data_IF_834686992859
#
_entry.id   IF_834686992859
#
_cell.length_a   1.000
_cell.length_b   1.000
_cell.length_c   1.000
_cell.angle_alpha   90.00
_cell.angle_beta   90.00
_cell.angle_gamma   90.00
#
_symmetry.space_group_name_H-M   'P 1'
#
loop_
_entity.id
_entity.type
_entity.pdbx_description
1 polymer ?
#
# COMPACT_ATOMS: atom_id res chain seq x y z
N UNK A 1 -13.34 -11.09 4.90
CA UNK A 1 -12.63 -11.51 6.06
C UNK A 1 -12.98 -13.14 6.38
N UNK A 2 -11.53 -13.61 5.98
CA UNK A 2 -12.02 -15.55 6.10
C UNK A 2 -12.44 -16.00 7.29
N UNK A 3 -13.44 -16.31 7.42
CA UNK A 3 -13.29 -17.45 8.51
C UNK A 3 -12.78 -18.40 8.78
N UNK A 4 -11.35 -18.19 9.24
CA UNK A 4 -10.36 -19.60 9.53
C UNK A 4 -10.45 -20.46 10.61
N UNK A 5 -11.09 -21.49 9.81
CA UNK A 5 -11.27 -22.77 10.93
C UNK A 5 -10.25 -23.33 11.63
N UNK A 6 -9.74 -22.59 12.38
CA UNK A 6 -8.26 -22.93 12.90
C UNK A 6 -9.07 -23.38 14.44
N UNK A 7 -8.64 -24.54 14.44
CA UNK A 7 -8.79 -24.66 16.29
C UNK A 7 -7.70 -24.44 17.15
N UNK A 8 -6.90 -24.15 16.79
CA UNK A 8 -5.04 -23.43 17.66
C UNK A 8 -4.40 -22.76 16.99
N UNK A 9 -3.99 -21.72 17.98
CA UNK A 9 -3.16 -20.37 17.27
C UNK A 9 -1.99 -20.39 18.01
N UNK A 10 -0.55 -20.50 17.20
CA UNK A 10 0.41 -20.04 18.13
C UNK A 10 1.18 -18.62 17.62
N UNK A 11 1.42 -18.52 19.05
CA UNK A 11 1.74 -17.23 18.98
C UNK A 11 3.43 -16.89 19.24
N UNK A 12 3.88 -16.29 18.63
CA UNK A 12 5.81 -16.56 18.71
C UNK A 12 6.12 -15.05 18.72
N UNK A 13 6.74 -15.06 19.88
CA UNK A 13 6.95 -13.41 20.36
C UNK A 13 8.73 -13.55 21.09
N UNK A 14 9.26 -12.49 21.10
CA UNK A 14 10.73 -12.44 21.55
C UNK A 14 10.57 -12.86 22.97
N UNK A 15 11.40 -12.79 24.14
CA UNK A 15 11.63 -13.90 25.13
C UNK A 15 10.56 -12.45 26.05
N UNK A 16 10.19 -13.45 26.60
CA UNK A 16 9.17 -12.57 27.89
C UNK A 16 9.97 -11.73 28.68
N UNK A 17 10.69 -11.43 28.87
CA UNK A 17 11.55 -10.55 30.04
C UNK A 17 11.64 -9.67 29.31
N UNK A 18 11.10 -9.07 28.17
CA UNK A 18 10.81 -7.85 27.38
C UNK A 18 9.63 -7.49 27.41
N UNK A 19 9.17 -6.18 27.76
CA UNK A 19 7.68 -5.38 28.17
C UNK A 19 6.77 -5.58 27.00
N UNK A 20 7.42 -5.18 25.57
CA UNK A 20 6.71 -5.03 24.42
C UNK A 20 6.79 -7.04 23.67
N UNK A 21 7.10 -7.79 24.16
CA UNK A 21 6.73 -9.54 23.74
C UNK A 21 5.70 -9.71 24.81
N UNK A 22 5.96 -9.28 26.14
CA UNK A 22 5.15 -9.81 27.45
C UNK A 22 2.92 -9.35 27.04
N UNK A 23 3.67 -7.79 26.47
CA UNK A 23 2.45 -6.98 25.68
C UNK A 23 1.79 -7.70 25.14
N UNK A 24 2.95 -7.99 23.85
CA UNK A 24 2.31 -8.59 22.39
C UNK A 24 1.33 -9.97 22.61
N UNK A 25 2.48 -11.06 23.86
CA UNK A 25 1.53 -12.08 23.57
C UNK A 25 0.01 -12.19 24.53
N UNK A 26 0.35 -11.34 25.87
CA UNK A 26 -0.71 -11.06 26.47
C UNK A 26 -1.92 -10.43 26.12
N UNK A 27 -1.91 -9.53 25.50
CA UNK A 27 -3.14 -9.05 24.78
C UNK A 27 -4.12 -9.91 23.60
N UNK A 28 -2.77 -10.48 22.52
CA UNK A 28 -3.67 -11.28 21.89
C UNK A 28 -3.91 -12.45 22.33
N UNK A 29 -3.23 -13.50 23.55
CA UNK A 29 -4.45 -13.46 24.14
C UNK A 29 -5.53 -13.58 25.16
N UNK A 30 -5.61 -12.29 25.50
CA UNK A 30 -6.85 -11.88 26.31
C UNK A 30 -7.83 -11.74 24.83
N UNK A 31 -7.37 -11.32 23.93
CA UNK A 31 -8.57 -10.77 22.75
C UNK A 31 -9.22 -12.42 22.37
N UNK A 32 -8.13 -12.89 21.78
CA UNK A 32 -8.81 -14.58 21.57
C UNK A 32 -9.82 -15.14 22.09
N UNK A 33 -9.61 -14.85 23.70
CA UNK A 33 -10.03 -15.58 24.62
C UNK A 33 -11.68 -14.79 24.88
N UNK A 34 -11.62 -13.16 24.44
CA UNK A 34 -12.78 -12.63 24.39
C UNK A 34 -13.48 -12.89 22.89
N UNK A 35 -12.85 -13.16 21.83
CA UNK A 35 -13.79 -12.60 19.99
C UNK A 35 -13.72 -14.44 20.05
N UNK A 36 -12.71 -15.48 20.25
CA UNK A 36 -12.94 -16.80 19.66
C UNK A 36 -12.62 -17.76 21.32
N UNK A 37 -13.47 -18.27 22.25
CA UNK A 37 -13.33 -18.75 23.17
C UNK A 37 -13.26 -20.33 23.17
N UNK A 38 -13.52 -20.42 21.93
CA UNK A 38 -13.07 -22.15 21.23
C UNK A 38 -12.04 -22.30 21.04
N UNK A 39 -11.20 -21.31 20.61
CA UNK A 39 -9.58 -21.48 20.37
C UNK A 39 -8.73 -21.58 21.20
N UNK A 40 -7.86 -22.79 21.14
CA UNK A 40 -6.69 -22.67 21.74
C UNK A 40 -5.00 -21.53 21.76
N UNK A 41 -5.11 -21.61 22.41
CA UNK A 41 -3.84 -20.65 21.96
C UNK A 41 -2.61 -21.44 22.90
N UNK A 42 -1.73 -21.49 21.42
CA UNK A 42 -0.33 -21.60 22.28
C UNK A 42 0.79 -20.75 21.99
N UNK A 43 1.50 -20.65 23.27
CA UNK A 43 3.01 -19.21 23.40
C UNK A 43 4.00 -19.59 23.67
N UNK A 44 5.02 -19.88 22.43
CA UNK A 44 6.26 -19.72 22.76
C UNK A 44 6.74 -18.39 22.28
N UNK A 45 7.99 -17.99 23.44
CA UNK A 45 8.83 -17.19 23.22
C UNK A 45 10.43 -17.64 23.04
N UNK A 46 11.35 -17.01 22.62
CA UNK A 46 12.83 -17.29 22.27
C UNK A 46 13.48 -15.74 21.82
N UNK A 47 14.78 -16.00 22.75
CA UNK A 47 15.76 -15.02 21.69
C UNK A 47 16.00 -14.89 20.56
N UNK A 48 16.39 -13.83 19.86
CA UNK A 48 16.62 -14.05 19.11
C UNK A 48 17.44 -15.35 18.40
N UNK A 49 18.51 -15.72 19.34
CA UNK A 49 19.51 -16.65 18.81
C UNK A 49 18.70 -17.89 18.90
N UNK A 50 18.16 -17.99 19.70
CA UNK A 50 17.32 -19.43 19.78
C UNK A 50 15.89 -19.23 19.43
N UNK A 51 15.41 -18.08 18.70
CA UNK A 51 13.66 -18.12 18.10
C UNK A 51 14.08 -19.18 16.22
N UNK A 52 15.20 -19.75 15.35
CA UNK A 52 15.54 -20.78 15.08
C UNK A 52 15.00 -21.93 14.91
N UNK A 53 15.63 -22.03 16.40
CA UNK A 53 15.62 -23.36 16.79
C UNK A 53 14.00 -23.57 18.07
N UNK A 54 13.62 -22.46 18.83
CA UNK A 54 12.14 -22.87 18.94
C UNK A 54 11.02 -22.67 18.04
N UNK A 55 11.04 -21.85 16.85
CA UNK A 55 10.07 -22.46 15.80
C UNK A 55 9.93 -23.46 15.34
N UNK A 56 10.98 -24.73 15.31
CA UNK A 56 10.79 -26.42 14.89
C UNK A 56 9.66 -26.71 15.90
N UNK A 57 10.11 -26.56 17.57
CA UNK A 57 9.46 -26.85 18.88
C UNK A 57 7.80 -26.62 18.29
N UNK A 58 7.34 -25.48 17.61
CA UNK A 58 5.77 -25.94 17.21
C UNK A 58 5.67 -26.66 16.40
N UNK A 59 6.43 -27.20 15.23
CA UNK A 59 5.95 -28.32 14.20
C UNK A 59 5.96 -30.33 14.80
N UNK A 60 6.84 -29.94 16.18
CA UNK A 60 6.83 -31.02 17.06
C UNK A 60 5.73 -31.50 18.28
N UNK A 61 4.98 -30.56 18.22
CA UNK A 61 3.86 -30.88 19.00
C UNK A 61 2.82 -32.17 18.47
N UNK A 62 1.81 -32.25 19.44
CA UNK A 62 0.85 -33.51 18.84
C UNK A 62 0.17 -33.08 17.95
N UNK A 63 -0.43 -31.48 18.11
CA UNK A 63 -1.41 -30.78 17.25
C UNK A 63 -0.48 -29.52 16.90
N UNK A 64 0.23 -29.03 15.92
CA UNK A 64 0.79 -27.72 15.08
C UNK A 64 -0.45 -27.20 14.97
N UNK A 65 0.12 -25.57 15.59
CA UNK A 65 -1.37 -24.75 14.98
C UNK A 65 -1.82 -24.19 13.64
N UNK A 66 -3.06 -24.34 13.41
CA UNK A 66 -3.56 -24.11 12.39
C UNK A 66 -3.28 -22.69 11.58
N UNK A 67 -2.80 -21.50 12.61
CA UNK A 67 -2.51 -20.20 12.01
C UNK A 67 -1.30 -20.14 13.01
N UNK A 68 -0.61 -19.04 12.82
CA UNK A 68 0.81 -18.36 13.19
C UNK A 68 0.35 -17.00 13.30
N UNK A 69 0.53 -16.18 14.61
CA UNK A 69 0.96 -14.94 14.83
C UNK A 69 2.13 -14.96 15.52
N UNK A 70 2.85 -13.81 14.59
CA UNK A 70 4.22 -13.76 15.05
C UNK A 70 4.69 -11.74 15.46
N UNK A 71 5.29 -11.72 16.29
CA UNK A 71 5.62 -10.76 16.69
C UNK A 71 6.36 -9.74 15.53
N UNK A 72 7.42 -10.05 14.23
CA UNK A 72 7.62 -9.39 13.32
C UNK A 72 8.34 -10.59 12.40
N UNK A 73 8.80 -10.46 11.10
CA UNK A 73 8.77 -10.94 10.29
C UNK A 73 10.24 -11.97 10.35
N UNK A 74 10.96 -12.31 11.10
CA UNK A 74 11.68 -13.15 11.17
C UNK A 74 11.55 -14.30 12.20
N UNK A 75 10.52 -13.95 13.25
CA UNK A 75 9.92 -15.10 13.71
C UNK A 75 9.20 -15.95 12.72
N UNK A 76 8.24 -15.08 11.60
CA UNK A 76 7.89 -15.61 10.55
C UNK A 76 8.63 -16.52 9.61
N UNK A 77 9.71 -16.13 8.77
CA UNK A 77 10.59 -16.35 8.38
C UNK A 77 11.14 -18.00 9.04
N UNK A 78 11.32 -17.74 10.29
CA UNK A 78 11.60 -19.40 11.08
C UNK A 78 10.81 -20.43 11.14
N UNK A 79 9.49 -19.47 11.03
CA UNK A 79 8.32 -20.73 10.94
C UNK A 79 8.14 -21.59 9.59
N UNK A 80 8.39 -20.32 8.75
CA UNK A 80 8.33 -21.13 7.47
C UNK A 80 9.60 -21.99 6.79
N UNK A 81 10.70 -21.62 7.35
CA UNK A 81 11.68 -22.63 7.45
C UNK A 81 11.42 -23.89 7.90
N UNK A 82 10.78 -23.90 9.44
CA UNK A 82 10.75 -24.86 10.50
C UNK A 82 9.32 -25.56 9.85
N UNK A 83 8.34 -25.45 9.26
CA UNK A 83 6.79 -26.08 8.51
C UNK A 83 8.05 -26.50 7.15
N UNK A 84 8.85 -26.17 6.64
CA UNK A 84 9.45 -27.19 5.54
C UNK A 84 10.37 -27.74 5.09
N UNK A 85 10.98 -28.00 6.99
CA UNK A 85 11.70 -29.20 6.95
C UNK A 85 11.52 -30.09 8.12
N UNK A 86 10.43 -29.85 8.62
CA UNK A 86 9.52 -30.23 10.17
C UNK A 86 8.57 -30.59 9.79
N UNK A 87 8.16 -30.41 9.17
CA UNK A 87 6.46 -30.78 8.71
C UNK A 87 6.16 -31.10 7.08
N UNK A 88 4.82 -32.22 7.47
CA UNK A 88 4.63 -33.34 6.16
C UNK A 88 3.54 -32.26 5.72
N UNK A 89 3.03 -31.47 5.96
CA UNK A 89 1.68 -30.76 5.31
C UNK A 89 2.23 -29.40 5.19
N UNK A 90 1.51 -28.49 4.24
CA UNK A 90 1.80 -27.14 3.59
C UNK A 90 1.75 -26.17 5.30
N UNK A 91 2.80 -25.06 4.72
CA UNK A 91 2.85 -24.03 6.03
C UNK A 91 1.48 -23.56 6.52
N UNK A 92 1.09 -23.34 7.48
CA UNK A 92 -0.13 -23.07 8.11
C UNK A 92 -0.31 -21.10 7.82
N UNK A 93 -1.50 -21.01 7.89
CA UNK A 93 -1.21 -19.20 7.52
C UNK A 93 -0.37 -17.98 8.56
N UNK A 94 0.02 -17.60 8.49
CA UNK A 94 1.25 -16.14 9.05
C UNK A 94 0.37 -15.10 9.15
N UNK A 95 0.23 -14.99 10.31
CA UNK A 95 0.09 -13.22 10.57
C UNK A 95 1.65 -12.73 11.30
N UNK A 96 2.13 -11.50 10.58
CA UNK A 96 3.03 -10.99 10.98
C UNK A 96 2.92 -9.41 11.54
N UNK A 97 3.44 -8.65 12.61
CA UNK A 97 4.06 -7.74 11.98
C UNK A 97 4.85 -7.26 11.36
N UNK A 98 5.14 -6.47 10.39
CA UNK A 98 6.35 -5.73 9.96
C UNK A 98 6.48 -4.51 9.87
N UNK A 99 7.63 -3.78 9.35
CA UNK A 99 7.99 -2.95 8.84
C UNK A 99 7.60 -2.30 8.06
N UNK A 100 7.55 -1.10 7.61
CA UNK A 100 6.39 -0.20 5.84
C UNK A 100 6.96 -1.13 5.01
N UNK A 101 7.57 -1.98 4.69
CA UNK A 101 7.96 -2.56 3.54
C UNK A 101 7.62 -3.90 3.55
N UNK A 102 6.79 -4.39 3.37
CA UNK A 102 6.62 -5.97 4.06
C UNK A 102 6.43 -7.00 2.92
N UNK A 103 7.40 -7.95 3.00
CA UNK A 103 7.13 -9.15 1.74
C UNK A 103 6.12 -9.35 1.21
N UNK A 104 5.80 -9.64 -0.07
CA UNK A 104 4.51 -10.34 -0.32
C UNK A 104 4.35 -11.27 -1.07
N UNK A 105 4.32 -12.13 0.04
CA UNK A 105 3.98 -13.93 -0.21
C UNK A 105 2.84 -14.26 0.29
N UNK A 106 2.72 -15.92 -0.75
CA UNK A 106 1.42 -16.33 -0.16
C UNK A 106 1.58 -17.08 1.34
N UNK A 107 0.46 -17.24 1.80
CA UNK A 107 0.60 -17.87 3.53
C UNK A 107 0.79 -16.88 4.56
N UNK A 108 1.60 -15.78 4.11
CA UNK A 108 2.07 -14.95 4.91
C UNK A 108 1.24 -13.49 4.88
N UNK A 109 0.85 -12.90 6.18
CA UNK A 109 -0.15 -11.78 6.37
C UNK A 109 0.27 -10.62 7.00
N UNK A 110 1.43 -9.63 6.39
CA UNK A 110 2.40 -8.83 7.18
C UNK A 110 1.21 -7.55 7.44
N UNK A 111 1.28 -7.15 8.80
CA UNK A 111 0.73 -5.79 9.08
C UNK A 111 1.98 -4.85 9.53
N UNK A 112 1.74 -4.09 8.59
CA UNK A 112 2.77 -2.97 8.81
C UNK A 112 2.97 -1.71 9.78
N UNK A 113 3.94 -1.50 10.30
CA UNK A 113 3.80 -0.99 11.47
C UNK A 113 4.89 0.45 11.39
N UNK A 114 3.91 1.43 11.30
CA UNK A 114 4.67 2.78 10.99
C UNK A 114 5.71 3.20 12.62
N UNK A 115 6.85 2.61 12.75
CA UNK A 115 7.63 2.68 13.82
C UNK A 115 8.25 4.23 13.34
N UNK A 116 8.42 4.58 12.60
CA UNK A 116 8.89 6.46 12.63
C UNK A 116 7.18 7.33 12.95
N UNK A 117 6.08 6.84 12.59
CA UNK A 117 5.76 7.77 13.12
C UNK A 117 4.59 7.65 14.29
N UNK A 118 5.06 6.42 14.52
CA UNK A 118 4.58 6.03 16.62
C UNK A 118 6.03 6.65 17.01
N UNK A 119 7.44 7.37 16.94
CA UNK A 119 8.03 7.37 17.66
C UNK A 119 8.13 9.33 17.37
N UNK A 120 7.35 9.70 16.67
CA UNK A 120 7.10 10.87 16.18
C UNK A 120 5.80 11.54 16.83
N UNK A 121 4.80 10.52 17.13
CA UNK A 121 3.98 10.78 18.13
C UNK A 121 4.10 10.71 19.99
N UNK A 122 5.16 9.48 19.64
CA UNK A 122 5.22 9.77 21.33
C UNK A 122 5.92 10.69 21.60
N UNK A 123 7.32 11.04 20.93
CA UNK A 123 8.03 12.48 21.00
C UNK A 123 7.15 13.51 21.47
N UNK A 124 6.52 13.73 20.22
CA UNK A 124 5.25 14.93 20.46
C UNK A 124 4.56 14.79 22.05
N UNK A 125 4.08 13.62 22.29
CA UNK A 125 3.16 13.32 23.78
C UNK A 125 4.21 13.80 24.70
N UNK A 126 5.66 12.97 25.08
CA UNK A 126 6.27 13.90 26.00
C UNK A 126 6.36 14.92 25.83
N UNK A 127 6.68 16.27 25.08
CA UNK A 127 7.14 17.03 24.60
C UNK A 127 5.38 18.10 25.44
N UNK A 128 4.38 17.71 25.27
CA UNK A 128 3.63 18.21 25.76
C UNK A 128 3.50 18.02 26.93
N UNK A 129 3.33 17.02 27.68
CA UNK A 129 2.90 16.28 28.74
C UNK A 129 3.84 16.76 30.12
N UNK A 130 3.31 17.58 31.03
CA UNK A 130 4.03 18.46 31.93
C UNK A 130 3.99 17.33 33.40
N UNK A 131 5.35 17.58 33.65
CA UNK A 131 5.89 16.48 34.72
C UNK A 131 4.87 15.87 35.76
N UNK A 132 3.99 16.70 35.86
CA UNK A 132 2.59 15.86 36.74
C UNK A 132 1.54 14.79 36.02
N UNK A 133 1.56 14.96 35.10
CA UNK A 133 0.47 14.22 34.29
C UNK A 133 0.54 13.06 33.84
N UNK A 134 1.83 12.30 34.11
CA UNK A 134 2.09 10.90 33.68
C UNK A 134 1.33 9.95 34.08
N UNK A 135 0.29 10.15 34.79
CA UNK A 135 -0.60 8.99 35.51
C UNK A 135 -1.18 8.19 34.87
N UNK A 136 -0.50 7.06 33.80
CA UNK A 136 -1.06 6.23 33.82
C UNK A 136 -1.52 5.97 32.36
N UNK A 137 -1.67 6.86 31.60
CA UNK A 137 -2.57 7.01 30.62
C UNK A 137 -1.95 6.00 29.29
N UNK A 138 -2.29 5.08 28.80
CA UNK A 138 -2.23 4.24 27.61
C UNK A 138 -1.86 5.04 26.46
N UNK A 139 -1.06 5.90 26.29
CA UNK A 139 -1.04 6.42 24.63
C UNK A 139 -1.17 5.51 23.82
N UNK A 140 -2.54 5.27 23.03
CA UNK A 140 -2.92 4.82 21.81
C UNK A 140 -2.63 5.20 20.69
N UNK A 141 -1.49 4.61 20.08
CA UNK A 141 -0.87 5.72 18.82
C UNK A 141 -2.12 4.46 17.81
N UNK A 142 -2.65 5.32 17.18
CA UNK A 142 -3.15 4.46 15.99
C UNK A 142 -2.50 4.00 14.26
N UNK A 143 -2.46 2.69 14.08
CA UNK A 143 -1.89 2.43 13.45
C UNK A 143 -2.68 2.80 12.10
N UNK A 144 -2.44 3.65 11.17
CA UNK A 144 -2.60 4.28 9.88
C UNK A 144 -3.29 3.09 8.61
N UNK A 145 -2.50 2.29 8.53
CA UNK A 145 -2.37 1.23 8.00
C UNK A 145 -3.73 0.52 8.11
N UNK A 146 -4.57 0.59 7.93
CA UNK A 146 -5.56 -0.88 7.79
C UNK A 146 -5.45 -1.95 6.93
N UNK A 147 -4.16 -1.97 6.04
CA UNK A 147 -4.04 -3.01 5.18
C UNK A 147 -2.98 -4.10 5.59
N UNK A 148 -3.47 -5.38 4.86
CA UNK A 148 -2.78 -6.71 5.11
C UNK A 148 -1.97 -6.98 3.94
N UNK A 149 -0.96 -6.92 4.15
CA UNK A 149 -0.32 -7.30 2.88
C UNK A 149 0.21 -8.67 2.40
N UNK A 150 -0.23 -9.38 2.19
CA UNK A 150 0.12 -10.41 1.15
C UNK A 150 0.03 -11.13 -0.42
N UNK A 151 0.62 -11.81 -0.56
CA UNK A 151 0.49 -12.13 -2.01
C UNK A 151 -1.04 -13.09 -2.49
N UNK A 152 -1.71 -12.10 -3.15
CA UNK A 152 -2.98 -12.71 -3.66
C UNK A 152 -2.89 -13.72 -4.97
N UNK A 153 -3.58 -14.76 -4.97
CA UNK A 153 -3.56 -15.65 -6.18
C UNK A 153 -3.99 -14.65 -7.28
N UNK A 154 -3.62 -15.33 -8.59
CA UNK A 154 -3.72 -14.12 -9.42
C UNK A 154 -5.28 -15.13 -10.15
N UNK A 155 -6.46 -13.61 -10.65
CA UNK A 155 -7.31 -14.38 -10.67
C UNK A 155 -7.46 -15.14 -12.01
N UNK A 156 -8.09 -16.39 -11.91
CA UNK A 156 -7.69 -17.25 -13.22
C UNK A 156 -9.06 -17.04 -14.03
N UNK A 157 -9.42 -16.33 -14.95
CA UNK A 157 -10.68 -16.54 -15.34
C UNK A 157 -10.37 -17.68 -16.63
N UNK A 158 -11.40 -18.20 -15.91
CA UNK A 158 -12.23 -19.76 -17.00
C UNK A 158 -12.61 -19.12 -18.51
N UNK A 159 -12.93 -17.74 -18.57
CA UNK A 159 -13.80 -17.35 -19.81
C UNK A 159 -12.59 -16.87 -20.72
N UNK A 160 -13.63 -17.25 -21.84
CA UNK A 160 -12.54 -16.99 -23.31
C UNK A 160 -12.69 -15.59 -23.45
N UNK A 161 -13.17 -14.97 -22.99
CA UNK A 161 -13.18 -13.23 -23.84
C UNK A 161 -12.34 -12.54 -22.73
N UNK A 162 -11.31 -12.01 -23.13
CA UNK A 162 -10.33 -11.50 -22.52
C UNK A 162 -10.55 -10.08 -22.77
N UNK A 163 -11.31 -9.30 -21.56
CA UNK A 163 -11.81 -7.98 -21.10
C UNK A 163 -9.95 -6.76 -21.26
N UNK A 164 -9.85 -6.16 -22.46
CA UNK A 164 -8.97 -5.07 -22.64
C UNK A 164 -9.88 -3.42 -22.55
N UNK A 165 -8.79 -3.04 -21.67
CA UNK A 165 -8.91 -1.58 -21.78
C UNK A 165 -7.65 -0.54 -22.64
N UNK A 166 -8.31 0.10 -23.30
CA UNK A 166 -7.30 1.14 -24.10
C UNK A 166 -7.06 2.63 -23.34
N UNK A 167 -6.14 2.74 -23.44
CA UNK A 167 -5.81 4.09 -22.41
C UNK A 167 -4.92 4.30 -23.20
N UNK A 168 -5.26 5.70 -23.96
CA UNK A 168 -4.32 7.17 -24.31
C UNK A 168 -3.99 8.07 -23.65
N UNK A 169 -2.51 8.07 -23.08
CA UNK A 169 -2.26 8.87 -22.51
C UNK A 169 -0.49 9.53 -23.41
N UNK A 170 -0.06 10.21 -22.50
CA UNK A 170 1.40 11.49 -23.24
C UNK A 170 2.45 10.26 -21.98
N UNK A 171 3.78 10.54 -22.80
CA UNK A 171 5.14 10.20 -22.12
C UNK A 171 5.35 10.89 -20.75
N UNK A 172 5.42 10.15 -19.66
CA UNK A 172 5.69 10.73 -18.27
C UNK A 172 6.11 9.66 -17.48
N UNK A 173 6.88 10.20 -16.21
CA UNK A 173 7.20 9.23 -15.32
C UNK A 173 6.50 8.67 -14.82
N UNK A 174 4.96 8.64 -14.41
CA UNK A 174 4.19 8.11 -13.96
C UNK A 174 3.30 7.21 -15.39
N UNK A 175 3.68 7.50 -16.29
CA UNK A 175 3.33 6.11 -17.98
C UNK A 175 3.86 5.43 -17.58
N UNK A 176 5.59 5.64 -16.81
CA UNK A 176 6.31 4.37 -17.34
C UNK A 176 6.20 3.66 -16.18
N UNK A 177 5.47 3.99 -15.15
CA UNK A 177 4.90 3.43 -13.06
C UNK A 177 4.31 2.45 -13.76
N UNK A 178 3.35 3.00 -14.45
CA UNK A 178 1.70 2.66 -14.34
C UNK A 178 1.55 1.33 -15.35
N UNK A 179 2.73 1.24 -16.52
CA UNK A 179 3.80 0.10 -17.18
C UNK A 179 4.21 -0.69 -16.42
N UNK A 180 4.86 -0.73 -15.12
CA UNK A 180 5.51 -1.58 -14.60
C UNK A 180 4.44 -2.34 -13.41
N UNK A 181 2.90 -1.19 -13.45
CA UNK A 181 2.46 -1.85 -12.27
C UNK A 181 1.42 -2.82 -12.74
N UNK A 182 1.19 -2.40 -14.30
CA UNK A 182 -0.29 -3.39 -15.15
C UNK A 182 -0.02 -4.44 -14.87
N UNK A 183 0.92 -5.40 -14.67
CA UNK A 183 0.80 -6.69 -14.30
C UNK A 183 0.45 -7.60 -13.20
N UNK A 184 0.42 -6.09 -12.29
CA UNK A 184 -0.20 -6.68 -11.22
C UNK A 184 -1.79 -6.34 -11.32
N UNK A 185 -1.94 -5.38 -11.58
CA UNK A 185 -3.40 -4.83 -12.10
C UNK A 185 -4.49 -5.95 -13.13
N UNK A 186 -3.80 -6.80 -13.79
CA UNK A 186 -3.97 -7.70 -14.16
C UNK A 186 -4.09 -8.94 -13.79
N UNK A 187 -3.09 -9.27 -12.93
CA UNK A 187 -3.70 -10.03 -12.12
C UNK A 187 -4.49 -10.28 -11.19
N UNK A 188 -4.69 -8.81 -10.52
CA UNK A 188 -5.88 -9.01 -9.63
C UNK A 188 -7.23 -9.10 -9.99
N UNK A 189 -7.28 -8.32 -11.52
CA UNK A 189 -8.99 -8.58 -11.86
C UNK A 189 -8.96 -8.79 -13.28
N UNK A 190 -7.85 -9.37 -13.96
CA UNK A 190 -8.32 -10.22 -15.05
C UNK A 190 -8.26 -8.94 -16.41
N UNK A 191 -8.16 -7.90 -16.11
CA UNK A 191 -8.88 -6.68 -16.98
C UNK A 191 -7.21 -6.34 -17.82
N UNK A 192 -7.10 -6.75 -18.89
CA UNK A 192 -5.76 -6.79 -19.65
C UNK A 192 -5.48 -4.87 -19.73
N UNK A 193 -4.53 -3.68 -19.89
CA UNK A 193 -4.45 -2.64 -20.44
C UNK A 193 -3.67 -2.52 -21.29
N UNK A 194 -4.18 -1.95 -22.76
CA UNK A 194 -3.42 -1.33 -23.48
C UNK A 194 -2.91 0.19 -23.34
N UNK A 195 -1.92 0.33 -23.90
CA UNK A 195 -1.11 1.95 -23.77
C UNK A 195 -0.86 2.33 -25.15
N UNK A 196 -1.62 3.27 -25.20
CA UNK A 196 -1.24 4.37 -26.83
C UNK A 196 -0.73 5.52 -25.89
N UNK A 197 0.52 5.47 -26.28
CA UNK A 197 1.60 6.73 -25.55
C UNK A 197 2.30 7.29 -27.19
N UNK A 198 1.53 8.60 -26.79
CA UNK A 198 1.58 9.82 -28.17
C UNK A 198 1.98 11.38 -27.64
N UNK A 199 2.99 11.62 -27.74
CA UNK A 199 3.48 13.34 -27.70
C UNK A 199 2.37 14.10 -27.39
N UNK A 200 2.48 15.81 -26.66
CA UNK A 200 1.04 16.63 -26.38
C UNK A 200 0.40 16.68 -28.03
N UNK A 201 0.58 17.02 -28.63
CA UNK A 201 0.63 17.89 -29.43
C UNK A 201 -0.40 16.29 -30.90
N UNK A 202 0.17 15.17 -30.77
CA UNK A 202 -0.73 14.27 -31.09
C UNK A 202 -2.16 13.87 -30.61
N UNK A 203 -2.04 14.17 -28.96
CA UNK A 203 -3.00 13.77 -27.85
C UNK A 203 -3.99 14.99 -28.33
N UNK A 204 -3.79 16.14 -28.38
CA UNK A 204 -4.50 17.01 -28.41
C UNK A 204 -4.63 16.97 -29.72
N UNK A 205 -4.51 16.40 -30.73
CA UNK A 205 -5.27 16.15 -32.34
C UNK A 205 -5.99 15.13 -31.89
N UNK A 206 -5.75 13.63 -31.23
CA UNK A 206 -7.23 12.70 -31.20
C UNK A 206 -8.23 13.22 -29.97
N UNK A 207 -7.65 13.53 -29.31
CA UNK A 207 -9.16 14.36 -28.65
C UNK A 207 -9.67 15.08 -29.31
N UNK A 208 -9.36 16.18 -30.16
CA UNK A 208 -10.62 16.79 -30.68
C UNK A 208 -11.30 16.12 -31.77
N UNK A 209 -10.41 15.13 -32.16
CA UNK A 209 -11.13 14.11 -33.24
C UNK A 209 -11.62 12.77 -32.85
N UNK A 210 -11.88 12.36 -31.51
CA UNK A 210 -12.28 11.25 -30.62
C UNK A 210 -13.51 10.53 -31.01
N UNK A 211 -14.40 10.62 -31.92
CA UNK A 211 -15.16 10.30 -32.48
C UNK A 211 -14.55 9.42 -33.27
N UNK A 212 -13.21 9.46 -34.11
CA UNK A 212 -12.89 8.74 -35.03
C UNK A 212 -12.24 7.94 -34.47
N UNK A 213 -11.91 7.55 -33.31
CA UNK A 213 -11.50 6.89 -32.34
C UNK A 213 -11.92 5.96 -30.99
N UNK A 214 -12.99 5.58 -31.56
CA UNK A 214 -13.69 4.78 -30.56
C UNK A 214 -13.45 3.50 -29.53
N UNK A 215 -12.64 3.44 -29.61
CA UNK A 215 -11.62 2.36 -29.05
C UNK A 215 -11.00 2.73 -27.91
N UNK A 216 -11.00 3.78 -27.60
CA UNK A 216 -10.36 4.30 -26.45
C UNK A 216 -11.31 4.50 -25.40
N UNK A 217 -10.95 3.89 -24.37
CA UNK A 217 -11.84 3.57 -23.14
C UNK A 217 -11.58 4.58 -21.83
N UNK A 218 -10.31 4.83 -21.79
CA UNK A 218 -9.57 6.02 -21.15
C UNK A 218 -8.75 7.45 -21.34
N UNK A 219 -8.74 8.35 -20.95
CA UNK A 219 -8.03 9.20 -22.11
C UNK A 219 -7.50 9.97 -20.64
N UNK A 220 -5.99 9.99 -20.80
CA UNK A 220 -5.45 11.17 -19.83
C UNK A 220 -5.09 12.15 -20.39
N UNK A 221 -5.96 13.82 -19.96
CA UNK A 221 -6.09 14.69 -20.64
C UNK A 221 -5.31 15.53 -19.31
N UNK A 222 -5.04 16.58 -20.01
CA UNK A 222 -4.08 17.88 -19.92
C UNK A 222 -4.68 18.85 -18.72
N UNK A 223 -4.52 19.17 -17.62
CA UNK A 223 -5.47 20.07 -17.05
C UNK A 223 -5.65 21.42 -17.62
N UNK A 224 -4.74 21.98 -18.65
CA UNK A 224 -5.31 23.05 -19.19
C UNK A 224 -6.20 22.82 -20.47
N UNK A 225 -6.54 21.69 -21.51
CA UNK A 225 -7.22 21.85 -21.52
C UNK A 225 -8.39 20.37 -21.42
N UNK A 226 -8.77 20.43 -20.15
CA UNK A 226 -9.91 19.45 -19.73
C UNK A 226 -11.09 19.84 -19.71
N UNK A 227 -10.93 20.73 -18.80
CA UNK A 227 -12.32 21.75 -19.33
C UNK A 227 -13.57 21.98 -20.58
N UNK A 228 -11.97 22.28 -21.93
CA UNK A 228 -12.62 21.93 -23.12
C UNK A 228 -13.19 20.77 -24.17
N UNK A 229 -12.80 19.73 -23.19
CA UNK A 229 -12.83 18.37 -23.69
C UNK A 229 -14.19 17.81 -22.80
N UNK A 230 -14.02 18.00 -21.44
CA UNK A 230 -15.17 17.64 -20.73
C UNK A 230 -16.26 17.03 -21.22
N UNK A 231 -16.81 18.18 -21.72
CA UNK A 231 -18.54 17.62 -21.67
C UNK A 231 -18.77 17.31 -23.35
N UNK A 232 -17.92 17.45 -23.82
CA UNK A 232 -17.76 16.86 -25.53
C UNK A 232 -17.26 15.62 -25.35
N UNK A 233 -16.69 15.30 -24.84
CA UNK A 233 -15.80 13.90 -25.08
C UNK A 233 -15.87 12.72 -24.49
N UNK A 234 -16.13 13.12 -22.78
CA UNK A 234 -16.07 12.66 -21.36
C UNK A 234 -17.73 11.93 -20.89
N UNK A 235 -17.82 10.86 -19.87
CA UNK A 235 -19.01 10.63 -19.63
C UNK A 235 -18.65 10.88 -18.03
N UNK A 236 -19.80 12.07 -17.89
CA UNK A 236 -20.03 12.02 -16.35
C UNK A 236 -19.33 10.68 -15.43
N UNK A 237 -18.95 11.01 -14.08
CA UNK A 237 -18.73 9.80 -13.31
C UNK A 237 -19.87 9.44 -13.18
N UNK A 238 -20.84 9.68 -12.37
CA UNK A 238 -22.21 9.49 -11.97
C UNK A 238 -22.78 8.31 -12.79
N UNK A 239 -22.28 8.51 -14.17
CA UNK A 239 -23.28 7.28 -15.36
C UNK A 239 -22.28 6.51 -15.52
N UNK A 240 -20.97 6.34 -14.61
CA UNK A 240 -20.43 5.04 -14.96
C UNK A 240 -20.42 4.29 -14.06
N UNK A 241 -21.25 2.64 -14.43
CA UNK A 241 -21.56 1.53 -13.32
C UNK A 241 -22.71 2.47 -12.61
N UNK A 242 -22.46 2.17 -11.42
CA UNK A 242 -23.47 2.65 -10.00
C UNK A 242 -22.77 3.93 -9.59
N UNK A 243 -22.19 4.69 -10.61
CA UNK A 243 -21.21 5.81 -10.21
C UNK A 243 -20.06 5.91 -9.32
N UNK A 244 -19.02 6.41 -9.90
CA UNK A 244 -17.87 6.55 -9.75
C UNK A 244 -17.44 7.99 -8.95
N UNK A 245 -18.14 9.09 -8.36
CA UNK A 245 -18.12 9.91 -7.71
C UNK A 245 -17.51 9.81 -6.16
N UNK A 246 -17.88 8.73 -5.87
CA UNK A 246 -17.05 8.72 -3.75
C UNK A 246 -15.70 8.62 -4.20
N UNK A 247 -14.90 8.31 -5.47
CA UNK A 247 -14.01 8.33 -5.83
C UNK A 247 -12.80 9.39 -5.12
N UNK A 248 -13.67 10.50 -5.43
CA UNK A 248 -13.37 12.06 -5.02
C UNK A 248 -13.27 12.11 -4.11
N UNK A 249 -13.61 11.91 -3.06
CA UNK A 249 -13.77 12.28 -1.61
C UNK A 249 -11.93 12.02 -1.22
N UNK A 250 -11.42 10.93 -1.79
CA UNK A 250 -10.24 10.83 -1.40
C UNK A 250 -9.14 11.66 -1.42
N UNK A 251 -9.45 12.93 -2.11
CA UNK A 251 -8.97 14.20 -2.73
C UNK A 251 -9.39 15.24 -2.19
N UNK A 252 -8.61 16.34 -1.81
CA UNK A 252 -9.37 17.74 -1.01
C UNK A 252 -9.57 18.25 -2.22
N UNK A 253 -10.90 18.99 -1.39
CA UNK A 253 -11.80 19.79 -2.66
C UNK A 253 -11.28 20.63 -3.55
N UNK A 254 -9.98 21.49 -3.16
CA UNK A 254 -9.21 22.07 -4.04
C UNK A 254 -8.88 21.00 -5.18
N UNK A 255 -8.49 20.37 -4.92
CA UNK A 255 -7.59 18.88 -6.20
C UNK A 255 -8.77 18.95 -6.90
N UNK A 256 -10.18 18.34 -6.20
CA UNK A 256 -11.84 17.87 -7.26
C UNK A 256 -11.60 18.86 -7.92
N UNK A 257 -11.79 20.40 -7.69
CA UNK A 257 -12.52 21.28 -8.51
C UNK A 257 -11.11 21.81 -9.70
N UNK A 258 -9.90 21.32 -9.28
CA UNK A 258 -8.79 21.54 -10.77
C UNK A 258 -8.87 20.41 -11.42
N UNK A 259 -9.01 19.34 -10.76
CA UNK A 259 -8.70 18.28 -11.63
C UNK A 259 -9.88 17.16 -11.84
N UNK A 260 -11.06 17.33 -11.45
CA UNK A 260 -12.26 16.17 -12.03
C UNK A 260 -13.57 17.07 -11.79
N UNK A 261 -13.92 18.61 -11.63
CA UNK A 261 -14.80 18.79 -12.07
C UNK A 261 -14.82 19.44 -13.04
N UNK A 262 -15.94 20.12 -14.21
CA UNK A 262 -16.75 20.93 -14.89
C UNK A 262 -17.89 21.61 -14.55
N UNK A 263 -18.17 22.66 -14.65
CA UNK A 263 -19.42 23.31 -14.15
C UNK A 263 -20.34 22.01 -12.82
N UNK A 264 -19.69 22.17 -12.07
CA UNK A 264 -19.92 20.91 -10.61
C UNK A 264 -21.04 19.54 -11.27
N UNK A 265 -20.29 19.08 -12.30
CA UNK A 265 -20.06 17.77 -12.54
C UNK A 265 -18.37 16.88 -12.66
N UNK A 266 -18.92 16.14 -12.02
CA UNK A 266 -17.55 15.30 -11.82
C UNK A 266 -16.91 13.99 -13.26
N UNK A 267 -16.29 14.33 -14.23
CA UNK A 267 -15.74 13.87 -15.10
C UNK A 267 -14.83 13.06 -15.53
N UNK A 268 -13.47 13.68 -14.27
CA UNK A 268 -12.04 12.95 -14.52
C UNK A 268 -11.53 12.79 -12.75
N UNK A 269 -10.53 11.75 -12.63
CA UNK A 269 -10.10 11.55 -11.44
C UNK A 269 -8.66 12.02 -11.60
N UNK A 270 -8.45 12.82 -10.58
CA UNK A 270 -6.73 13.43 -10.26
C UNK A 270 -5.27 11.65 -10.44
N UNK A 271 -4.61 12.22 -11.30
CA UNK A 271 -4.08 11.19 -11.93
C UNK A 271 -2.56 11.07 -11.10
N UNK A 272 -1.78 12.25 -11.45
CA UNK A 272 -0.92 12.96 -11.43
C UNK A 272 -0.63 14.39 -11.51
N UNK A 273 -0.12 14.99 -10.41
CA UNK A 273 0.35 16.33 -9.99
C UNK A 273 1.51 16.79 -10.03
N UNK A 274 1.94 17.45 -10.84
CA UNK A 274 2.79 18.30 -11.17
C UNK A 274 2.95 19.56 -10.72
N UNK A 275 3.89 20.52 -9.83
CA UNK A 275 4.53 21.60 -9.68
C UNK A 275 5.55 22.02 -10.68
N UNK A 276 5.01 23.32 -10.27
CA UNK A 276 6.13 24.15 -11.38
C UNK A 276 7.07 24.94 -10.43
N UNK A 277 8.59 24.29 -10.46
CA UNK A 277 9.96 24.46 -9.37
C UNK A 277 10.88 25.18 -10.65
N UNK A 278 11.19 26.56 -9.85
CA UNK A 278 12.64 27.28 -10.61
C UNK A 278 13.74 26.00 -9.83
N UNK A 279 14.31 25.43 -10.60
CA UNK A 279 15.69 24.97 -10.24
C UNK A 279 16.95 25.68 -10.72
N UNK A 280 17.91 26.24 -9.86
CA UNK A 280 18.75 27.10 -10.06
C UNK A 280 20.14 26.30 -9.99
N UNK A 281 21.40 26.47 -10.34
CA UNK A 281 22.84 26.37 -9.92
C UNK A 281 23.19 27.41 -8.88
N UNK A 282 22.95 27.08 -7.73
CA UNK A 282 23.35 27.66 -6.45
C UNK A 282 24.45 28.02 -6.62
N UNK A 283 25.70 27.55 -7.04
CA UNK A 283 27.51 28.32 -6.99
C UNK A 283 27.40 29.08 -8.30
N UNK A 284 26.90 28.88 -9.18
CA UNK A 284 26.76 30.16 -10.07
C UNK A 284 25.86 31.65 -9.26
N UNK A 285 25.51 31.47 -8.46
CA UNK A 285 24.73 32.34 -7.09
C UNK A 285 25.57 32.51 -5.71
N UNK A 286 26.78 32.16 -5.69
CA UNK A 286 27.27 31.73 -4.70
C UNK A 286 29.10 31.65 -4.98
N UNK A 287 29.40 31.79 -5.79
CA UNK A 287 30.68 30.99 -6.16
C UNK A 287 31.31 32.50 -6.86
N UNK A 288 32.19 33.51 -6.53
CA UNK A 288 32.49 34.66 -6.88
C UNK A 288 33.38 34.66 -8.37
N UNK A 289 34.16 33.69 -8.49
CA UNK A 289 34.75 33.01 -9.55
C UNK A 289 33.74 32.78 -10.69
N UNK A 290 32.35 31.35 -10.41
CA UNK A 290 31.50 31.30 -11.71
C UNK A 290 30.80 32.41 -11.87
N UNK A 291 30.46 32.91 -10.50
CA UNK A 291 29.63 34.16 -11.33
C UNK A 291 30.13 35.07 -12.10
N UNK A 292 31.36 35.52 -12.10
CA UNK A 292 32.32 36.29 -12.73
C UNK A 292 32.31 35.75 -14.44
N UNK A 293 33.02 34.61 -14.70
CA UNK A 293 33.02 33.88 -15.41
C UNK A 293 31.83 33.76 -16.16
N UNK A 294 30.56 33.61 -15.62
CA UNK A 294 29.42 33.44 -16.29
C UNK A 294 29.26 34.74 -16.83
N UNK A 295 29.36 35.90 -16.43
CA UNK A 295 29.29 37.39 -16.70
C UNK A 295 29.77 37.57 -17.82
N UNK A 296 31.06 37.56 -17.62
CA UNK A 296 32.21 37.72 -18.90
C UNK A 296 31.75 36.89 -19.94
N UNK A 297 31.56 35.95 -20.00
CA UNK A 297 30.98 35.01 -21.52
C UNK A 297 29.64 35.69 -21.83
N UNK A 298 28.61 35.83 -20.92
CA UNK A 298 27.39 36.57 -22.00
C UNK A 298 27.03 38.06 -21.41
N UNK A 299 28.48 38.41 -21.80
CA UNK A 299 28.24 39.88 -22.03
C UNK A 299 28.18 40.22 -23.45
#
# INVERSE_FOLDING_TARGET
>A
MSQTAGKVVGIFGDNQDELNSQVFANQLQIRLSQTAPDKKCVILSASDEESYKIAFDFFSMEQVPDIFVTQDIEKARYLTQASYFGSSSDCPIIFALSDNIPPVIKGLYCFPMNYAQLGLEVAEALLIAEPHEYKNNNVSVANRSSYLYTATPAVMSDDKSQISLNLLTLPSPSTTALKKLLPHFYRQTGIKVNLAIHPYDEVYQILSQLHLHPYYDLLRIDMACFPWFAERILRPLDKIGDGLTDLLSHFSLPTQQKFGLVNDVAYAMPFDASAQLLFYRKDLFEDTILKRMYYEKNR
#
